data_IF_858657447797
#
_entry.id   IF_858657447797
#
_cell.length_a   1.000
_cell.length_b   1.000
_cell.length_c   1.000
_cell.angle_alpha   90.00
_cell.angle_beta   90.00
_cell.angle_gamma   90.00
#
_symmetry.space_group_name_H-M   'P 1'
#
loop_
_entity.id
_entity.type
_entity.pdbx_description
1 polymer ?
#
# COMPACT_ATOMS: atom_id res chain seq x y z
N UNK A 1 -72.82 -51.67 -6.03
CA UNK A 1 -71.77 -51.06 -5.03
C UNK A 1 -70.28 -51.70 -5.56
N UNK A 2 -69.58 -50.94 -5.84
CA UNK A 2 -68.14 -51.33 -6.17
C UNK A 2 -67.29 -50.12 -5.82
N UNK A 3 -66.56 -50.00 -4.49
CA UNK A 3 -65.94 -48.62 -4.22
C UNK A 3 -64.48 -49.02 -4.56
N UNK A 4 -63.75 -48.71 -5.31
CA UNK A 4 -62.40 -48.77 -5.63
C UNK A 4 -61.64 -47.78 -5.03
N UNK A 5 -60.73 -47.79 -4.27
CA UNK A 5 -59.87 -47.53 -3.51
C UNK A 5 -58.36 -47.24 -4.35
N UNK A 6 -58.60 -45.73 -5.07
CA UNK A 6 -57.49 -45.25 -5.30
C UNK A 6 -56.52 -45.21 -4.70
N UNK A 7 -54.89 -45.82 -4.83
CA UNK A 7 -54.23 -46.14 -4.22
C UNK A 7 -53.04 -44.79 -4.04
N UNK A 8 -52.84 -44.19 -3.13
CA UNK A 8 -52.05 -42.86 -3.11
C UNK A 8 -50.43 -43.28 -3.32
N UNK A 9 -50.13 -42.55 -4.24
CA UNK A 9 -48.34 -42.25 -4.81
C UNK A 9 -47.73 -42.00 -3.49
N UNK A 10 -46.55 -42.88 -3.53
CA UNK A 10 -45.62 -42.60 -2.46
C UNK A 10 -45.01 -41.29 -2.65
N UNK A 11 -44.83 -40.39 -1.41
CA UNK A 11 -44.26 -39.17 -1.30
C UNK A 11 -42.70 -39.30 -1.64
N UNK A 12 -42.50 -38.52 -2.85
CA UNK A 12 -41.00 -38.72 -2.95
C UNK A 12 -40.32 -38.09 -1.47
N UNK A 13 -39.38 -38.43 -1.33
CA UNK A 13 -38.56 -38.14 -0.66
C UNK A 13 -37.71 -37.09 -1.63
N UNK A 14 -38.00 -35.54 -1.42
CA UNK A 14 -37.01 -35.12 -1.37
C UNK A 14 -35.80 -35.02 -0.99
N UNK A 15 -34.31 -35.50 -1.02
CA UNK A 15 -33.37 -35.39 -0.23
C UNK A 15 -32.93 -34.16 -0.52
N UNK A 16 -33.25 -33.22 0.90
CA UNK A 16 -32.61 -32.06 0.89
C UNK A 16 -30.74 -32.21 1.43
N UNK A 17 -30.15 -32.05 0.46
CA UNK A 17 -29.08 -31.67 0.61
C UNK A 17 -28.82 -30.86 1.80
N UNK A 18 -27.96 -31.95 3.15
CA UNK A 18 -27.76 -31.19 4.21
C UNK A 18 -26.41 -30.25 3.94
N UNK A 19 -26.85 -29.24 4.08
CA UNK A 19 -26.09 -27.86 4.03
C UNK A 19 -25.21 -27.97 5.05
N UNK A 20 -23.74 -28.08 4.72
CA UNK A 20 -23.12 -28.23 6.05
C UNK A 20 -23.07 -26.80 6.57
N UNK A 21 -23.38 -26.73 8.49
CA UNK A 21 -23.76 -25.81 9.02
C UNK A 21 -22.37 -24.53 9.25
N UNK A 22 -21.22 -24.70 8.48
CA UNK A 22 -20.30 -23.84 8.48
C UNK A 22 -20.23 -23.09 7.54
N UNK A 23 -20.99 -23.56 6.49
CA UNK A 23 -21.31 -22.93 5.36
C UNK A 23 -22.32 -22.01 5.35
N UNK A 24 -23.45 -22.46 6.14
CA UNK A 24 -24.18 -21.61 6.41
C UNK A 24 -24.01 -19.92 7.27
N UNK A 25 -23.49 -20.57 8.11
CA UNK A 25 -22.63 -19.33 8.92
C UNK A 25 -21.92 -18.60 7.96
N UNK A 26 -20.85 -18.68 7.14
CA UNK A 26 -20.30 -17.86 6.04
C UNK A 26 -21.29 -17.16 5.42
N UNK A 27 -22.26 -17.83 4.38
CA UNK A 27 -22.86 -17.07 3.61
C UNK A 27 -23.67 -15.65 4.17
N UNK A 28 -24.50 -16.60 5.66
CA UNK A 28 -24.82 -15.61 6.11
C UNK A 28 -24.21 -14.33 6.89
N UNK A 29 -23.11 -14.34 7.35
CA UNK A 29 -21.79 -13.64 7.75
C UNK A 29 -21.45 -12.39 6.46
N UNK A 30 -21.25 -12.85 5.26
CA UNK A 30 -20.89 -12.42 3.98
C UNK A 30 -22.26 -11.49 3.72
N UNK A 31 -23.39 -11.91 3.45
CA UNK A 31 -24.56 -11.45 3.80
C UNK A 31 -24.69 -10.32 3.92
N UNK A 32 -24.56 -10.48 5.56
CA UNK A 32 -25.30 -9.13 6.27
C UNK A 32 -23.85 -8.63 6.38
N UNK A 33 -22.73 -8.57 6.07
CA UNK A 33 -21.82 -7.61 5.58
C UNK A 33 -22.09 -6.69 4.38
N UNK A 34 -22.19 -7.49 3.29
CA UNK A 34 -22.19 -6.74 2.02
C UNK A 34 -23.30 -5.65 1.72
N UNK A 35 -24.64 -6.40 2.78
CA UNK A 35 -25.79 -5.23 2.96
C UNK A 35 -25.11 -4.18 4.19
N UNK A 36 -24.23 -3.68 4.79
CA UNK A 36 -24.31 -3.15 5.64
C UNK A 36 -23.39 -1.90 4.90
N UNK A 37 -24.09 -0.74 5.31
CA UNK A 37 -24.43 0.89 4.63
C UNK A 37 -22.90 1.42 4.93
N UNK A 38 -22.54 0.94 6.24
CA UNK A 38 -20.83 1.58 7.06
C UNK A 38 -19.54 0.85 5.88
N UNK A 39 -19.89 -0.58 5.49
CA UNK A 39 -18.70 -1.48 4.94
C UNK A 39 -19.44 -0.98 3.48
N UNK A 40 -20.58 -0.32 2.72
CA UNK A 40 -20.36 -0.17 1.20
C UNK A 40 -19.80 1.47 1.20
N UNK A 41 -20.18 2.06 2.24
CA UNK A 41 -19.69 3.76 2.05
C UNK A 41 -18.15 3.75 2.08
N UNK A 42 -17.64 2.82 3.18
CA UNK A 42 -15.95 2.99 3.60
C UNK A 42 -15.78 2.22 2.48
N UNK A 43 -16.04 1.10 1.55
CA UNK A 43 -15.53 0.85 0.13
C UNK A 43 -15.30 1.92 -0.74
N UNK A 44 -16.69 2.60 -0.93
CA UNK A 44 -16.64 3.36 -2.09
C UNK A 44 -15.74 4.28 -1.65
N UNK A 45 -15.82 5.16 -0.74
CA UNK A 45 -14.73 6.13 -0.17
C UNK A 45 -13.49 5.76 -0.75
N UNK A 46 -12.83 4.51 -0.49
CA UNK A 46 -11.80 4.08 -0.45
C UNK A 46 -11.07 4.15 -1.78
N UNK A 47 -12.22 3.39 -2.80
CA UNK A 47 -12.13 3.18 -4.06
C UNK A 47 -12.33 4.75 -4.95
N UNK A 48 -13.02 5.87 -4.30
CA UNK A 48 -12.74 7.06 -4.87
C UNK A 48 -11.65 7.71 -4.31
N UNK A 49 -10.76 7.02 -3.69
CA UNK A 49 -9.50 7.71 -2.91
C UNK A 49 -8.59 7.19 -3.74
N UNK A 50 -9.01 5.56 -4.09
CA UNK A 50 -7.58 4.61 -5.34
C UNK A 50 -8.13 5.68 -6.54
N UNK A 51 -9.12 5.56 -6.84
CA UNK A 51 -9.54 6.43 -8.25
C UNK A 51 -8.78 7.73 -8.82
N UNK A 52 -9.14 8.99 -7.49
CA UNK A 52 -8.53 10.14 -7.32
C UNK A 52 -7.12 10.48 -7.31
N UNK A 53 -6.30 9.50 -6.53
CA UNK A 53 -5.12 9.15 -6.35
C UNK A 53 -4.25 9.46 -7.11
N UNK A 54 -4.65 8.07 -8.57
CA UNK A 54 -4.00 7.57 -9.46
C UNK A 54 -4.17 8.76 -10.67
N UNK A 55 -5.73 9.22 -10.89
CA UNK A 55 -5.94 10.50 -11.77
C UNK A 55 -4.77 11.61 -11.25
N UNK A 56 -5.09 12.27 -9.99
CA UNK A 56 -4.75 13.41 -9.55
C UNK A 56 -2.96 13.54 -9.70
N UNK A 57 -1.92 11.59 -9.37
CA UNK A 57 -0.92 11.80 -9.78
C UNK A 57 -0.84 11.56 -11.35
N UNK A 58 -1.42 10.84 -12.03
CA UNK A 58 -0.88 11.06 -13.82
C UNK A 58 -1.11 12.10 -14.18
N UNK A 59 -2.07 13.37 -13.39
CA UNK A 59 -2.37 14.69 -13.97
C UNK A 59 -0.88 15.43 -13.87
N UNK A 60 -0.75 15.37 -12.08
CA UNK A 60 0.23 16.10 -12.22
C UNK A 60 1.27 16.24 -12.68
N UNK A 61 2.00 14.24 -13.00
CA UNK A 61 3.62 13.92 -13.72
C UNK A 61 3.21 14.35 -14.80
N UNK A 62 2.02 14.75 -15.42
CA UNK A 62 2.04 15.55 -16.83
C UNK A 62 2.18 17.01 -16.73
N UNK A 63 2.08 17.37 -15.68
CA UNK A 63 2.30 19.38 -15.45
C UNK A 63 4.02 19.43 -15.56
N UNK A 64 4.69 20.53 -16.56
CA UNK A 64 5.55 21.33 -16.61
C UNK A 64 5.45 21.93 -15.34
N UNK A 65 6.36 22.09 -13.95
CA UNK A 65 6.85 23.06 -13.17
C UNK A 65 7.14 24.44 -13.84
N UNK A 66 6.32 24.93 -14.34
CA UNK A 66 7.13 26.56 -14.75
C UNK A 66 7.09 27.38 -13.72
N UNK A 67 8.22 28.23 -13.98
CA UNK A 67 8.49 29.05 -13.02
C UNK A 67 9.23 30.53 -13.09
N UNK A 68 8.54 31.73 -13.02
CA UNK A 68 8.81 32.95 -13.74
C UNK A 68 10.01 33.10 -13.38
N UNK A 69 11.42 34.01 -14.14
CA UNK A 69 12.65 34.63 -13.21
C UNK A 69 12.81 35.61 -13.73
N UNK A 70 12.26 36.66 -12.74
CA UNK A 70 12.74 38.28 -13.21
C UNK A 70 14.24 38.37 -12.97
N UNK A 71 14.16 38.89 -13.76
CA UNK A 71 15.90 39.75 -13.54
C UNK A 71 16.15 41.44 -14.21
N UNK A 72 17.10 42.03 -13.45
CA UNK A 72 17.18 43.48 -14.20
C UNK A 72 18.60 43.40 -15.86
N UNK A 73 18.10 43.97 -16.81
CA UNK A 73 18.72 44.24 -17.65
C UNK A 73 20.75 43.50 -17.80
N UNK A 74 21.06 42.27 -18.22
CA UNK A 74 21.81 42.13 -18.73
C UNK A 74 21.38 40.61 -19.42
N UNK A 75 22.50 40.69 -20.42
CA UNK A 75 22.18 39.43 -21.35
C UNK A 75 23.13 37.65 -20.64
N UNK A 76 23.94 38.16 -19.69
CA UNK A 76 23.73 37.30 -19.15
C UNK A 76 23.14 36.42 -17.50
N UNK A 77 22.37 37.27 -17.45
CA UNK A 77 20.87 36.45 -16.28
C UNK A 77 19.75 35.95 -17.36
N UNK A 78 19.73 36.22 -18.87
CA UNK A 78 18.63 35.50 -19.71
C UNK A 78 19.62 34.53 -20.46
N UNK A 79 20.55 34.36 -20.44
CA UNK A 79 21.69 33.25 -20.83
C UNK A 79 21.70 32.04 -19.62
N UNK A 80 21.79 32.54 -18.86
CA UNK A 80 21.63 31.38 -17.04
C UNK A 80 20.69 30.75 -17.48
N UNK A 81 18.73 31.82 -17.46
CA UNK A 81 17.58 30.91 -17.26
C UNK A 81 17.78 30.16 -18.30
N UNK A 82 18.19 30.46 -20.02
CA UNK A 82 18.10 29.50 -20.62
C UNK A 82 18.82 28.26 -20.76
N UNK A 83 20.18 28.38 -20.17
CA UNK A 83 21.13 27.19 -19.94
C UNK A 83 20.57 26.16 -19.27
N UNK A 84 19.86 26.88 -17.88
CA UNK A 84 18.68 25.89 -16.93
C UNK A 84 18.13 25.51 -17.72
N UNK A 85 17.34 25.97 -18.67
CA UNK A 85 15.94 25.26 -19.55
C UNK A 85 16.75 24.00 -20.51
N UNK A 86 17.73 24.38 -20.79
CA UNK A 86 18.66 22.95 -21.22
C UNK A 86 18.72 22.35 -20.58
N UNK A 87 19.25 22.26 -19.78
CA UNK A 87 19.98 21.10 -18.33
C UNK A 87 18.53 21.04 -18.14
N UNK A 88 17.31 21.20 -18.17
CA UNK A 88 16.55 20.69 -17.28
C UNK A 88 15.72 19.68 -18.47
N UNK A 89 15.45 20.33 -19.45
CA UNK A 89 15.20 18.74 -20.80
C UNK A 89 16.19 18.48 -20.96
N UNK A 90 17.86 18.08 -20.65
CA UNK A 90 18.71 17.20 -20.68
C UNK A 90 18.18 15.99 -19.50
N UNK A 91 18.13 16.31 -18.37
CA UNK A 91 17.54 15.67 -17.38
C UNK A 91 16.42 15.32 -17.48
N UNK A 92 15.35 15.34 -18.66
CA UNK A 92 14.10 14.95 -18.27
C UNK A 92 13.26 15.38 -17.19
N UNK A 93 13.52 16.81 -16.79
CA UNK A 93 12.78 17.37 -15.54
C UNK A 93 11.73 18.39 -16.16
N UNK A 94 10.54 17.85 -15.80
CA UNK A 94 9.56 18.72 -16.18
C UNK A 94 9.32 19.97 -15.60
N UNK A 95 10.42 21.00 -15.69
CA UNK A 95 10.37 22.12 -15.15
C UNK A 95 10.93 23.03 -16.78
N UNK A 96 10.04 24.43 -16.70
CA UNK A 96 10.00 25.41 -17.60
C UNK A 96 10.38 26.72 -17.00
N UNK A 97 11.68 27.48 -17.31
CA UNK A 97 12.14 28.75 -16.73
C UNK A 97 11.57 29.90 -17.55
N UNK A 98 10.84 30.59 -17.17
CA UNK A 98 10.59 31.66 -17.97
C UNK A 98 11.10 32.83 -18.07
N UNK A 99 11.54 33.42 -18.46
CA UNK A 99 12.78 34.73 -18.39
C UNK A 99 11.79 35.96 -18.83
N UNK A 100 11.84 36.81 -17.83
CA UNK A 100 11.33 38.13 -16.94
C UNK A 100 12.04 39.44 -17.19
N UNK A 101 12.37 40.31 -18.36
CA UNK A 101 13.65 40.94 -18.18
C UNK A 101 13.13 42.94 -17.43
N UNK A 102 13.55 42.97 -16.73
CA UNK A 102 13.33 44.23 -16.17
C UNK A 102 14.29 45.09 -16.49
N UNK A 103 13.99 46.53 -15.92
CA UNK A 103 14.73 47.84 -16.36
C UNK A 103 15.99 47.84 -14.83
N UNK A 104 15.48 46.96 -13.91
CA UNK A 104 16.40 47.39 -12.66
C UNK A 104 15.67 46.42 -11.67
N UNK A 105 16.89 46.02 -10.28
CA UNK A 105 16.43 45.03 -9.38
C UNK A 105 15.54 45.50 -8.63
N UNK A 106 15.48 46.10 -8.60
CA UNK A 106 14.07 47.29 -7.43
C UNK A 106 12.58 46.66 -8.38
N UNK A 107 12.52 46.53 -9.46
CA UNK A 107 11.70 46.61 -10.42
C UNK A 107 11.42 45.33 -10.37
N UNK A 108 12.14 44.44 -10.70
CA UNK A 108 12.46 42.44 -10.91
C UNK A 108 11.75 42.43 -9.13
N UNK A 109 12.16 42.61 -8.41
CA UNK A 109 11.64 42.75 -6.70
C UNK A 109 10.06 43.04 -6.50
N UNK A 110 9.86 44.52 -7.27
CA UNK A 110 8.51 45.07 -7.09
C UNK A 110 7.35 43.78 -7.92
N UNK A 111 7.55 43.30 -8.81
CA UNK A 111 7.20 42.49 -9.59
C UNK A 111 7.05 41.03 -8.52
N UNK A 112 7.94 40.77 -7.61
CA UNK A 112 8.25 39.63 -7.02
C UNK A 112 6.82 39.48 -5.97
N UNK A 113 7.28 40.61 -5.56
CA UNK A 113 5.96 40.91 -4.52
C UNK A 113 4.55 41.21 -5.14
N UNK A 114 4.29 41.41 -6.16
CA UNK A 114 2.76 41.76 -6.77
C UNK A 114 2.76 40.56 -7.48
N UNK A 115 3.16 39.49 -7.45
CA UNK A 115 3.33 38.12 -7.56
C UNK A 115 3.33 37.86 -9.65
N UNK A 116 3.88 38.94 -10.22
CA UNK A 116 4.34 38.64 -11.78
C UNK A 116 5.18 38.25 -11.92
N UNK A 117 6.30 38.16 -10.78
CA UNK A 117 7.29 36.61 -11.68
C UNK A 117 7.45 35.84 -10.10
N UNK A 118 7.76 34.87 -10.17
CA UNK A 118 7.97 33.56 -8.97
C UNK A 118 9.36 33.91 -8.34
N UNK A 119 10.31 34.18 -8.80
CA UNK A 119 11.46 34.22 -8.48
C UNK A 119 12.57 35.60 -9.24
N UNK A 120 13.44 36.23 -8.08
CA UNK A 120 13.87 37.41 -8.99
C UNK A 120 15.68 36.81 -8.61
N UNK A 121 16.06 36.53 -9.62
CA UNK A 121 17.31 36.33 -9.99
C UNK A 121 18.81 38.17 -10.15
N UNK A 122 19.19 38.23 -9.20
CA UNK A 122 20.62 39.56 -9.65
C UNK A 122 21.90 38.66 -9.37
N UNK A 123 22.62 39.60 -10.53
CA UNK A 123 24.01 39.62 -9.75
C UNK A 123 24.66 39.70 -8.84
N UNK A 124 25.91 39.11 -8.05
CA UNK A 124 26.33 39.83 -6.78
C UNK A 124 27.69 39.30 -6.70
N UNK A 125 28.34 40.43 -6.00
CA UNK A 125 30.27 39.91 -6.02
C UNK A 125 29.99 38.20 -5.71
N UNK A 126 30.95 37.15 -6.87
CA UNK A 126 30.83 35.91 -6.45
C UNK A 126 29.93 35.17 -7.08
N UNK A 127 28.66 35.52 -7.55
CA UNK A 127 27.87 34.80 -8.34
C UNK A 127 26.08 35.44 -8.68
N UNK A 128 25.17 34.49 -8.25
CA UNK A 128 23.65 35.05 -7.99
C UNK A 128 23.20 35.36 -6.97
N UNK A 129 22.67 36.00 -6.80
CA UNK A 129 21.36 35.81 -6.16
C UNK A 129 20.01 35.87 -6.14
N UNK A 130 19.54 34.39 -5.73
CA UNK A 130 18.37 33.78 -5.80
C UNK A 130 16.79 33.86 -5.21
N UNK A 131 15.91 35.24 -5.26
CA UNK A 131 15.21 35.57 -4.42
C UNK A 131 13.65 34.98 -4.65
N UNK A 132 13.25 33.93 -3.44
CA UNK A 132 12.03 33.88 -3.65
C UNK A 132 10.78 34.56 -2.47
N UNK A 133 9.49 34.80 -2.62
CA UNK A 133 8.58 35.59 -1.86
C UNK A 133 8.47 34.86 -0.45
N UNK A 134 8.64 33.36 -0.23
CA UNK A 134 8.38 32.73 0.81
C UNK A 134 9.25 31.02 1.23
N UNK A 135 9.73 31.21 -0.10
CA UNK A 135 10.22 29.99 -0.30
C UNK A 135 10.66 29.74 -1.99
N UNK A 136 12.38 29.54 -1.99
CA UNK A 136 12.81 28.86 -3.17
C UNK A 136 12.70 28.01 -3.40
N UNK A 137 12.06 27.14 -5.10
CA UNK A 137 12.36 25.67 -5.01
C UNK A 137 13.48 24.92 -5.10
N UNK A 138 13.87 23.99 -4.44
CA UNK A 138 14.79 23.35 -4.30
C UNK A 138 15.37 23.04 -5.75
N UNK A 139 14.96 22.81 -6.36
CA UNK A 139 15.18 22.09 -7.55
C UNK A 139 15.60 23.33 -8.63
N UNK A 140 14.54 24.39 -8.83
CA UNK A 140 15.27 25.29 -9.23
C UNK A 140 15.89 26.12 -9.02
N UNK A 141 16.42 25.92 -7.67
CA UNK A 141 17.82 26.61 -7.13
C UNK A 141 18.94 25.60 -7.81
N UNK A 142 18.42 24.40 -7.58
CA UNK A 142 19.72 23.50 -7.81
C UNK A 142 19.86 23.98 -9.34
N UNK A 143 19.06 23.38 -10.43
CA UNK A 143 19.22 23.65 -11.52
C UNK A 143 19.54 25.48 -12.16
N UNK A 144 19.21 26.11 -11.45
CA UNK A 144 19.96 27.49 -11.56
C UNK A 144 21.69 27.58 -10.97
N UNK A 145 21.93 26.59 -9.83
CA UNK A 145 23.23 26.61 -9.60
C UNK A 145 23.91 26.14 -10.55
N UNK A 146 23.30 25.00 -11.29
CA UNK A 146 23.84 23.90 -12.14
C UNK A 146 24.39 24.91 -13.35
N UNK A 147 23.50 25.62 -13.83
CA UNK A 147 23.52 26.37 -14.91
C UNK A 147 24.70 27.57 -14.67
N UNK A 148 24.79 28.12 -13.60
CA UNK A 148 25.25 29.10 -12.95
C UNK A 148 27.20 28.64 -12.93
N UNK A 149 27.26 27.38 -12.46
CA UNK A 149 28.43 26.72 -12.16
C UNK A 149 28.87 26.04 -13.47
N UNK A 150 27.93 25.94 -14.79
CA UNK A 150 28.71 25.78 -15.86
C UNK A 150 29.35 27.16 -16.64
N UNK A 151 28.31 28.20 -16.71
CA UNK A 151 28.51 29.01 -16.66
C UNK A 151 30.10 29.85 -16.56
N UNK A 152 30.20 30.07 -15.14
CA UNK A 152 30.97 30.48 -14.45
C UNK A 152 32.29 29.50 -15.02
N UNK A 153 32.53 28.19 -14.88
CA UNK A 153 33.64 27.18 -15.49
C UNK A 153 34.03 28.10 -16.86
N UNK A 154 32.92 27.85 -17.89
CA UNK A 154 33.02 27.54 -19.15
C UNK A 154 34.31 29.83 -19.27
N UNK A 155 33.10 30.55 -18.35
CA UNK A 155 34.34 31.56 -18.47
C UNK A 155 35.26 32.03 -17.76
N UNK A 156 35.72 31.20 -16.66
CA UNK A 156 36.99 31.10 -15.92
C UNK A 156 38.07 30.32 -16.63
N UNK A 157 37.52 28.97 -17.52
CA UNK A 157 38.56 28.55 -18.57
C UNK A 157 38.96 29.49 -19.70
N UNK A 158 38.19 29.79 -20.17
CA UNK A 158 38.51 30.86 -21.42
C UNK A 158 39.54 32.43 -20.98
N UNK A 159 39.30 32.87 -19.46
CA UNK A 159 40.82 33.30 -19.02
C UNK A 159 41.55 33.07 -19.14
N UNK A 160 41.57 31.74 -18.44
CA UNK A 160 43.05 30.95 -18.45
C UNK A 160 43.42 30.12 -19.71
N UNK A 161 42.48 30.22 -20.81
CA UNK A 161 43.31 30.03 -22.03
C UNK A 161 43.38 28.38 -22.33
N UNK A 162 42.28 27.75 -21.49
CA UNK A 162 42.07 26.54 -21.31
C UNK A 162 40.88 26.06 -21.56
N UNK A 163 40.56 24.68 -22.34
CA UNK A 163 39.32 24.39 -23.29
C UNK A 163 38.57 24.10 -22.01
N UNK A 164 37.24 23.64 -21.61
CA UNK A 164 36.17 24.11 -20.46
C UNK A 164 36.07 22.11 -21.05
N UNK A 165 36.35 21.56 -21.86
CA UNK A 165 36.29 19.95 -21.97
C UNK A 165 37.23 19.20 -21.32
N UNK A 166 39.07 20.06 -21.61
CA UNK A 166 40.34 19.62 -20.99
C UNK A 166 39.45 19.29 -18.79
N UNK A 167 39.07 20.87 -18.84
CA UNK A 167 38.72 20.98 -17.07
C UNK A 167 37.09 20.30 -16.71
N UNK A 168 36.54 19.56 -17.47
CA UNK A 168 35.78 18.59 -16.60
C UNK A 168 36.19 17.38 -17.64
N UNK A 169 37.24 16.52 -18.26
CA UNK A 169 37.43 15.47 -18.79
C UNK A 169 37.32 14.76 -17.30
N UNK A 170 36.45 13.33 -17.27
CA UNK A 170 36.22 12.29 -16.42
C UNK A 170 35.16 12.97 -15.39
N UNK A 171 34.63 14.13 -15.63
CA UNK A 171 33.50 14.50 -14.32
C UNK A 171 32.40 13.49 -14.81
N UNK A 172 32.25 13.06 -16.03
CA UNK A 172 30.42 12.42 -16.56
C UNK A 172 30.21 11.09 -15.06
N UNK A 173 29.73 11.25 -14.58
CA UNK A 173 29.15 9.90 -13.89
C UNK A 173 27.83 9.59 -14.73
N UNK A 174 28.15 8.48 -15.29
CA UNK A 174 27.37 7.48 -16.32
C UNK A 174 26.64 6.82 -15.04
N UNK A 175 25.20 6.94 -14.78
CA UNK A 175 24.59 6.16 -13.78
C UNK A 175 24.18 4.71 -14.71
N UNK A 176 24.50 4.19 -14.50
CA UNK A 176 24.30 2.21 -15.18
C UNK A 176 23.65 2.06 -13.66
N UNK A 177 22.37 1.49 -13.88
CA UNK A 177 21.32 0.65 -12.99
C UNK A 177 21.80 -0.52 -13.30
N UNK A 178 22.59 -1.56 -12.47
CA UNK A 178 22.49 -2.96 -12.33
C UNK A 178 21.42 -3.76 -12.61
N UNK A 179 20.30 -2.93 -12.11
CA UNK A 179 18.86 -3.93 -11.88
C UNK A 179 17.63 -3.15 -12.37
N UNK A 180 16.56 -3.22 -13.34
CA UNK A 180 15.96 -2.17 -13.24
C UNK A 180 16.00 -0.93 -14.30
N UNK A 181 14.85 -0.48 -13.81
CA UNK A 181 14.59 1.34 -14.04
C UNK A 181 14.48 2.30 -12.86
N UNK A 182 14.76 3.94 -13.23
CA UNK A 182 14.47 4.69 -12.26
C UNK A 182 12.56 4.70 -12.10
N UNK A 183 12.29 4.60 -13.16
CA UNK A 183 10.74 4.50 -13.27
C UNK A 183 10.35 3.28 -12.53
N UNK A 184 11.05 2.35 -12.92
CA UNK A 184 10.34 1.11 -12.62
C UNK A 184 10.65 1.01 -11.05
N UNK A 185 11.92 1.89 -10.51
CA UNK A 185 11.91 1.74 -8.81
C UNK A 185 11.41 2.22 -8.53
N UNK A 186 10.78 3.76 -8.87
CA UNK A 186 9.57 5.09 -8.31
C UNK A 186 8.05 4.43 -8.07
N UNK A 187 8.00 3.29 -9.23
CA UNK A 187 6.51 2.43 -9.19
C UNK A 187 6.43 1.58 -8.04
N UNK A 188 7.91 1.12 -7.89
CA UNK A 188 7.58 -0.08 -7.07
C UNK A 188 7.28 0.56 -5.72
N UNK A 189 7.71 1.81 -5.38
CA UNK A 189 8.13 2.15 -4.03
C UNK A 189 6.49 2.46 -3.90
N UNK A 190 5.60 3.21 -5.06
CA UNK A 190 4.49 3.58 -4.75
C UNK A 190 3.29 2.21 -4.77
N UNK A 191 4.07 1.36 -5.28
CA UNK A 191 3.31 -0.14 -4.73
C UNK A 191 3.37 -0.90 -4.09
N UNK A 192 4.82 -0.63 -3.43
CA UNK A 192 5.09 -0.66 -1.88
C UNK A 192 4.30 -0.03 -0.70
N UNK A 193 4.23 1.38 -0.86
CA UNK A 193 2.98 1.84 -0.10
C UNK A 193 1.72 0.89 -0.38
N UNK A 194 0.98 1.30 -1.54
CA UNK A 194 -0.12 1.16 -1.31
C UNK A 194 -0.24 -0.69 -1.37
N UNK A 195 0.09 -1.75 -1.46
CA UNK A 195 -0.13 -2.63 -0.61
C UNK A 195 0.37 -2.83 0.84
N UNK A 196 1.39 -2.51 1.34
CA UNK A 196 1.44 -2.67 2.55
C UNK A 196 -0.06 -1.89 3.49
N UNK A 197 0.10 -0.43 2.87
CA UNK A 197 -1.46 0.29 3.30
C UNK A 197 -2.76 -0.72 3.48
N UNK A 198 -2.95 -1.04 1.92
CA UNK A 198 -3.88 -2.01 1.55
C UNK A 198 -3.90 -3.02 2.85
N UNK A 199 -3.11 -3.62 3.10
CA UNK A 199 -2.73 -5.34 3.71
C UNK A 199 -3.15 -4.81 4.82
N UNK A 200 -2.21 -3.32 5.82
CA UNK A 200 -3.05 -3.14 6.65
C UNK A 200 -4.37 -2.62 6.99
N UNK A 201 -4.87 -2.16 6.52
CA UNK A 201 -6.26 -1.36 6.30
C UNK A 201 -7.50 -2.84 6.58
N UNK A 202 -7.07 -3.58 5.14
CA UNK A 202 -8.40 -5.03 5.32
C UNK A 202 -7.69 -5.67 6.50
N UNK A 203 -6.57 -6.12 6.95
CA UNK A 203 -6.36 -6.86 8.20
C UNK A 203 -6.61 -6.19 9.64
N UNK A 204 -6.92 -4.95 9.92
CA UNK A 204 -7.71 -4.17 11.00
C UNK A 204 -8.86 -4.16 10.67
N UNK A 205 -9.71 -4.24 9.46
CA UNK A 205 -11.13 -3.99 9.11
C UNK A 205 -11.88 -4.97 9.44
N UNK A 206 -11.04 -6.64 8.76
CA UNK A 206 -11.85 -7.71 8.94
C UNK A 206 -11.43 -8.29 9.83
N UNK A 207 -9.97 -8.08 10.94
CA UNK A 207 -9.49 -8.90 11.94
C UNK A 207 -10.11 -8.59 13.28
N UNK A 208 -10.69 -7.53 13.44
CA UNK A 208 -10.96 -6.86 15.20
C UNK A 208 -12.40 -7.10 14.69
N UNK A 209 -12.94 -7.50 14.00
CA UNK A 209 -14.70 -7.76 14.11
C UNK A 209 -14.85 -9.75 14.42
N UNK A 210 -13.85 -10.26 13.83
CA UNK A 210 -13.63 -11.49 14.17
C UNK A 210 -13.60 -11.92 16.00
N UNK A 211 -12.50 -11.41 15.93
CA UNK A 211 -12.65 -11.63 17.65
C UNK A 211 -13.40 -10.73 18.58
N UNK A 212 -14.50 -9.55 18.23
CA UNK A 212 -15.21 -9.20 18.91
C UNK A 212 -16.47 -9.96 18.87
N UNK A 213 -16.91 -10.28 17.34
CA UNK A 213 -17.67 -11.50 17.33
C UNK A 213 -18.04 -12.53 18.88
N UNK A 214 -16.56 -12.91 18.54
CA UNK A 214 -16.29 -14.46 19.62
C UNK A 214 -16.53 -14.00 20.88
N UNK A 215 -16.57 -12.45 21.57
CA UNK A 215 -16.88 -11.79 22.87
C UNK A 215 -17.96 -11.88 22.74
N UNK A 216 -18.87 -11.18 21.52
CA UNK A 216 -20.11 -10.70 22.36
C UNK A 216 -21.23 -12.60 22.28
N UNK A 217 -20.59 -13.20 21.11
CA UNK A 217 -21.18 -14.33 21.50
C UNK A 217 -20.90 -15.33 23.12
N UNK A 218 -19.82 -15.03 23.53
CA UNK A 218 -19.72 -15.53 24.63
C UNK A 218 -20.25 -14.32 25.97
N UNK A 219 -20.74 -13.36 25.65
CA UNK A 219 -21.14 -12.23 27.02
C UNK A 219 -22.66 -12.71 26.78
N UNK A 220 -23.04 -12.53 25.61
CA UNK A 220 -24.85 -12.94 25.69
C UNK A 220 -25.29 -14.21 25.45
N UNK A 221 -24.25 -15.28 26.09
CA UNK A 221 -24.93 -16.30 26.25
C UNK A 221 -25.55 -16.85 25.32
N UNK A 222 -25.11 -16.46 24.27
CA UNK A 222 -25.80 -17.20 22.78
C UNK A 222 -24.84 -18.39 22.25
N UNK A 223 -23.92 -18.50 23.06
CA UNK A 223 -22.66 -20.14 22.73
C UNK A 223 -23.91 -20.73 23.43
N UNK A 224 -24.26 -20.79 24.62
CA UNK A 224 -24.57 -22.35 25.25
C UNK A 224 -25.83 -22.42 24.27
N UNK A 225 -26.38 -21.90 23.97
CA UNK A 225 -27.92 -21.72 22.47
C UNK A 225 -27.63 -22.22 21.38
N UNK A 226 -26.46 -21.72 20.52
CA UNK A 226 -25.78 -21.87 19.66
C UNK A 226 -24.72 -23.47 19.46
N UNK A 227 -24.78 -23.77 20.82
CA UNK A 227 -23.52 -24.82 20.87
C UNK A 227 -24.41 -26.11 20.63
N UNK A 228 -25.65 -25.81 21.48
CA UNK A 228 -27.06 -26.98 21.31
C UNK A 228 -27.23 -27.38 19.92
N UNK A 229 -27.06 -26.40 19.12
CA UNK A 229 -27.37 -26.62 17.61
C UNK A 229 -26.39 -26.62 16.40
N UNK A 230 -25.35 -26.33 16.85
CA UNK A 230 -24.23 -26.31 15.78
C UNK A 230 -23.08 -26.40 16.09
N UNK A 231 -22.10 -27.49 15.97
CA UNK A 231 -20.57 -27.61 16.89
C UNK A 231 -19.86 -26.20 16.79
N UNK A 232 -19.63 -25.87 17.70
CA UNK A 232 -18.48 -24.77 18.04
C UNK A 232 -17.61 -24.62 16.52
N UNK A 233 -16.76 -26.01 16.64
CA UNK A 233 -15.64 -25.26 15.49
C UNK A 233 -16.28 -24.85 14.12
N UNK A 234 -17.88 -25.64 13.44
CA UNK A 234 -18.10 -24.60 12.65
C UNK A 234 -18.35 -23.67 12.46
N UNK A 235 -18.69 -23.35 13.42
CA UNK A 235 -19.38 -21.89 13.91
C UNK A 235 -18.12 -20.83 13.86
N UNK A 236 -17.00 -21.41 14.29
CA UNK A 236 -15.99 -20.35 14.39
C UNK A 236 -15.03 -20.42 13.11
N UNK A 237 -15.17 -21.71 12.06
CA UNK A 237 -14.36 -21.96 10.94
C UNK A 237 -15.32 -20.69 9.65
N UNK A 238 -16.95 -21.45 10.43
CA UNK A 238 -17.71 -20.08 9.24
C UNK A 238 -17.45 -18.81 9.20
N UNK A 239 -17.26 -18.17 10.48
CA UNK A 239 -16.70 -16.85 10.32
C UNK A 239 -15.47 -16.08 10.02
N UNK A 240 -14.51 -17.24 10.41
CA UNK A 240 -12.77 -16.49 9.87
C UNK A 240 -13.56 -16.99 7.97
N UNK A 241 -13.59 -17.87 7.70
CA UNK A 241 -14.41 -17.61 6.25
C UNK A 241 -14.98 -16.73 6.21
N UNK A 242 -16.02 -16.52 6.40
CA UNK A 242 -16.93 -15.49 5.88
C UNK A 242 -15.90 -13.71 6.08
N UNK A 243 -15.16 -13.55 7.14
CA UNK A 243 -15.00 -12.79 6.85
C UNK A 243 -13.74 -12.55 5.28
N UNK A 244 -12.66 -13.61 5.69
CA UNK A 244 -11.83 -13.96 4.87
C UNK A 244 -12.17 -13.63 3.57
N UNK A 245 -13.35 -14.25 2.78
CA UNK A 245 -14.26 -13.92 1.64
C UNK A 245 -14.38 -12.54 1.56
N UNK A 246 -14.96 -11.62 2.23
CA UNK A 246 -14.78 -10.21 2.06
C UNK A 246 -13.58 -9.98 2.63
N UNK A 247 -12.94 -9.81 2.54
CA UNK A 247 -11.35 -9.55 3.19
C UNK A 247 -11.12 -9.46 1.40
N UNK A 248 -10.92 -10.66 0.88
CA UNK A 248 -10.49 -10.95 0.07
C UNK A 248 -11.20 -10.38 -1.45
N UNK A 249 -12.51 -10.37 -1.19
CA UNK A 249 -14.03 -9.70 -2.19
C UNK A 249 -13.33 -8.62 -2.31
N UNK A 250 -13.22 -7.51 -1.12
CA UNK A 250 -12.98 -6.33 -1.34
C UNK A 250 -11.26 -5.66 -1.72
N UNK A 251 -10.79 -6.76 -1.30
CA UNK A 251 -9.36 -6.23 -1.64
C UNK A 251 -9.26 -6.36 -3.59
N UNK A 252 -9.65 -7.95 -3.96
CA UNK A 252 -9.52 -7.97 -5.50
C UNK A 252 -10.04 -6.50 -6.09
N UNK A 253 -11.43 -6.27 -5.40
CA UNK A 253 -11.77 -4.75 -5.97
C UNK A 253 -11.05 -3.80 -6.04
N UNK A 254 -10.57 -3.36 -4.75
CA UNK A 254 -9.27 -2.25 -4.35
C UNK A 254 -8.25 -2.41 -5.52
N UNK A 255 -7.88 -3.40 -5.79
CA UNK A 255 -7.07 -3.79 -6.67
C UNK A 255 -7.11 -3.52 -8.49
N UNK A 256 -8.21 -4.53 -8.53
CA UNK A 256 -8.50 -4.39 -9.85
C UNK A 256 -9.09 -2.86 -10.62
N UNK A 257 -9.47 -2.06 -9.72
CA UNK A 257 -10.16 -0.73 -9.47
C UNK A 257 -9.22 -0.03 -9.92
N UNK A 258 -7.88 -0.53 -9.19
CA UNK A 258 -6.77 0.80 -8.71
C UNK A 258 -6.04 0.38 -10.61
N UNK A 259 -5.57 -1.02 -11.04
CA UNK A 259 -5.42 -1.79 -11.74
C UNK A 259 -5.81 -0.57 -13.44
N UNK A 260 -7.13 -0.91 -13.11
CA UNK A 260 -8.49 -0.13 -14.05
C UNK A 260 -7.88 1.51 -14.18
N UNK A 261 -8.14 2.05 -13.25
CA UNK A 261 -7.64 3.16 -12.96
C UNK A 261 -6.25 4.11 -13.81
N UNK A 262 -5.11 3.12 -13.78
CA UNK A 262 -3.97 2.94 -14.50
C UNK A 262 -4.14 3.30 -15.87
N UNK A 263 -5.24 2.51 -16.60
CA UNK A 263 -5.40 2.46 -18.34
C UNK A 263 -6.03 3.68 -18.55
N UNK A 264 -6.63 4.52 -17.82
CA UNK A 264 -7.26 5.45 -17.95
C UNK A 264 -6.30 6.73 -17.88
N UNK A 265 -5.40 7.04 -17.30
CA UNK A 265 -4.26 7.91 -17.80
C UNK A 265 -3.53 7.69 -19.42
N UNK A 266 -3.83 8.89 -19.85
CA UNK A 266 -2.94 8.88 -21.30
C UNK A 266 -1.50 8.62 -21.60
N UNK A 267 -0.60 8.09 -20.38
CA UNK A 267 -0.08 8.07 -20.66
C UNK A 267 0.68 6.20 -20.42
N UNK A 268 1.87 5.75 -21.55
CA UNK A 268 1.90 4.20 -21.73
C UNK A 268 2.69 3.67 -20.57
N UNK A 269 2.03 2.93 -19.77
CA UNK A 269 3.04 2.71 -18.37
C UNK A 269 3.72 1.28 -18.99
N UNK A 270 4.97 1.56 -18.75
CA UNK A 270 6.05 0.33 -19.72
C UNK A 270 6.11 -1.24 -19.18
N UNK A 271 5.51 -1.12 -17.78
CA UNK A 271 5.86 -2.15 -17.04
C UNK A 271 4.06 -2.38 -16.37
N UNK A 272 2.99 -2.15 -16.99
CA UNK A 272 1.74 -3.05 -16.26
C UNK A 272 1.82 -4.26 -16.57
N UNK A 273 1.92 -4.87 -17.49
CA UNK A 273 2.14 -6.88 -16.85
C UNK A 273 2.40 -7.03 -16.03
N UNK A 274 3.69 -6.50 -15.62
CA UNK A 274 4.83 -6.98 -13.94
C UNK A 274 3.55 -6.18 -12.78
N UNK A 275 3.52 -4.89 -12.89
CA UNK A 275 2.01 -4.92 -12.19
C UNK A 275 0.92 -6.06 -12.04
N UNK A 276 0.41 -6.41 -13.02
CA UNK A 276 -0.67 -7.07 -12.92
C UNK A 276 -0.12 -8.50 -12.28
N UNK A 277 0.91 -9.01 -12.69
CA UNK A 277 1.52 -10.19 -12.41
C UNK A 277 1.51 -10.25 -10.93
N UNK A 278 2.24 -8.78 -10.24
CA UNK A 278 2.64 -8.61 -8.76
C UNK A 278 1.58 -8.19 -7.51
N UNK A 279 0.15 -7.86 -8.49
CA UNK A 279 -1.17 -7.80 -8.07
C UNK A 279 -1.74 -9.30 -7.45
N UNK A 280 -1.54 -9.76 -8.57
CA UNK A 280 -2.04 -11.63 -8.58
C UNK A 280 -0.84 -12.35 -7.41
N UNK A 281 0.18 -12.02 -7.36
CA UNK A 281 1.01 -12.58 -6.20
C UNK A 281 0.94 -12.11 -5.06
N UNK A 282 0.16 -10.61 -4.66
CA UNK A 282 -0.43 -9.93 -3.60
C UNK A 282 -1.37 -10.31 -2.93
N UNK A 283 -2.48 -10.81 -3.73
CA UNK A 283 -3.50 -11.31 -3.37
C UNK A 283 -3.67 -13.02 -2.97
N UNK A 284 -2.63 -13.76 -3.15
CA UNK A 284 -2.52 -14.59 -2.91
C UNK A 284 -1.92 -14.79 -1.62
N UNK A 285 -0.83 -13.78 -1.48
CA UNK A 285 -0.04 -13.72 -0.52
C UNK A 285 -0.80 -13.27 0.79
N UNK A 286 -2.06 -12.30 0.53
CA UNK A 286 -2.61 -11.81 1.35
C UNK A 286 -3.48 -12.74 1.71
N UNK A 287 -4.06 -13.87 0.99
CA UNK A 287 -4.82 -14.74 1.47
C UNK A 287 -4.17 -15.44 2.44
N UNK A 288 -3.24 -16.13 2.80
CA UNK A 288 -2.10 -16.98 4.07
C UNK A 288 -1.83 -16.06 4.95
N UNK A 289 -1.55 -14.81 4.39
CA UNK A 289 -1.13 -13.61 5.72
C UNK A 289 -2.30 -13.39 6.71
N UNK A 290 -3.39 -12.98 5.73
CA UNK A 290 -4.62 -12.70 6.36
C UNK A 290 -5.37 -13.96 7.32
N UNK A 291 -5.33 -14.76 6.88
CA UNK A 291 -5.98 -16.37 7.64
C UNK A 291 -4.99 -16.46 8.37
N UNK A 292 -3.70 -16.64 8.48
CA UNK A 292 -2.86 -16.70 9.55
C UNK A 292 -3.67 -15.28 10.65
N UNK A 293 -3.42 -14.20 10.80
CA UNK A 293 -4.22 -13.11 11.44
C UNK A 293 -5.48 -13.33 11.99
N UNK A 294 -6.15 -13.97 10.88
CA UNK A 294 -7.81 -14.33 11.62
C UNK A 294 -8.00 -15.45 12.32
N UNK A 295 -6.57 -16.41 12.57
CA UNK A 295 -6.38 -17.14 13.91
C UNK A 295 -6.26 -16.90 15.22
N UNK A 296 -5.49 -16.05 15.07
CA UNK A 296 -4.92 -15.08 16.18
C UNK A 296 -5.78 -13.91 16.58
N UNK A 297 -6.65 -13.67 15.82
CA UNK A 297 -8.22 -13.06 16.40
C UNK A 297 -9.03 -13.48 16.89
N UNK A 298 -9.31 -14.51 16.22
CA UNK A 298 -10.46 -16.04 16.94
C UNK A 298 -9.51 -16.29 18.23
N UNK A 299 -8.51 -16.50 18.45
CA UNK A 299 -7.92 -17.07 19.96
C UNK A 299 -8.00 -15.75 20.61
N UNK A 300 -7.80 -14.81 20.31
CA UNK A 300 -7.66 -13.48 21.21
C UNK A 300 -9.09 -13.27 21.81
N UNK A 301 -10.04 -13.33 20.92
CA UNK A 301 -11.59 -13.27 21.17
C UNK A 301 -12.03 -14.23 21.90
N UNK A 302 -11.65 -15.14 21.90
CA UNK A 302 -12.25 -16.56 22.41
C UNK A 302 -11.23 -16.54 24.29
N UNK A 303 -10.44 -15.84 24.26
CA UNK A 303 -9.47 -15.97 25.46
C UNK A 303 -10.27 -14.58 26.25
N UNK A 304 -11.00 -13.79 25.44
CA UNK A 304 -11.21 -12.31 26.38
C UNK A 304 -12.80 -12.68 27.13
N UNK A 305 -12.73 -12.21 28.33
CA UNK A 305 -14.05 -11.96 28.70
C UNK A 305 -14.90 -11.18 28.41
N UNK A 306 -14.25 -9.76 27.77
CA UNK A 306 -15.20 -8.66 27.52
C UNK A 306 -14.19 -7.89 26.36
N UNK A 307 -14.75 -7.00 25.57
CA UNK A 307 -14.50 -6.11 24.50
C UNK A 307 -13.41 -5.35 25.45
N UNK A 308 -13.52 -4.88 26.73
CA UNK A 308 -12.43 -3.77 26.66
C UNK A 308 -11.38 -5.07 27.25
N UNK A 309 -11.00 -6.42 28.03
CA UNK A 309 -10.17 -6.74 27.84
C UNK A 309 -9.34 -7.27 26.76
N UNK A 310 -10.53 -7.30 25.36
CA UNK A 310 -9.97 -7.56 24.31
C UNK A 310 -8.96 -6.67 23.72
N UNK A 311 -9.34 -5.43 23.91
CA UNK A 311 -9.27 -4.17 23.62
C UNK A 311 -7.44 -4.20 23.78
N UNK A 312 -7.63 -4.33 25.22
CA UNK A 312 -5.71 -4.26 25.81
C UNK A 312 -5.10 -5.05 25.71
N UNK A 313 -5.52 -6.19 25.07
CA UNK A 313 -4.59 -7.58 24.45
C UNK A 313 -4.46 -7.46 22.70
N UNK A 314 -5.14 -6.83 22.12
CA UNK A 314 -5.21 -6.32 20.77
C UNK A 314 -3.28 -5.43 20.35
N UNK A 315 -3.07 -5.11 21.52
CA UNK A 315 -1.70 -4.58 20.96
C UNK A 315 -0.68 -5.22 20.60
N UNK A 316 -0.30 -6.15 20.56
CA UNK A 316 0.99 -6.93 20.12
C UNK A 316 0.31 -7.48 18.84
N UNK A 317 -0.78 -7.19 18.11
CA UNK A 317 -1.16 -7.71 16.74
C UNK A 317 -1.21 -6.99 15.97
N UNK A 318 -1.30 -5.55 16.79
CA UNK A 318 -1.18 -4.20 15.59
C UNK A 318 0.08 -3.82 15.74
N UNK A 319 0.85 -3.82 16.67
CA UNK A 319 2.21 -3.72 16.43
C UNK A 319 2.96 -4.54 15.27
N UNK A 320 2.54 -6.08 15.21
CA UNK A 320 3.02 -6.64 14.44
C UNK A 320 2.60 -5.92 12.63
N UNK A 321 1.41 -5.71 12.98
CA UNK A 321 0.33 -5.10 11.44
C UNK A 321 1.28 -3.87 10.94
N UNK A 322 1.24 -3.34 12.01
CA UNK A 322 2.49 -1.63 11.85
C UNK A 322 3.58 -2.26 11.21
N UNK A 323 4.83 -2.98 12.08
CA UNK A 323 5.60 -3.60 11.58
C UNK A 323 5.97 -4.37 10.05
N UNK A 324 4.64 -4.76 9.67
CA UNK A 324 4.19 -5.13 8.38
C UNK A 324 4.19 -4.04 7.30
N UNK A 325 3.60 -3.36 7.74
CA UNK A 325 3.88 -1.55 6.93
C UNK A 325 4.80 -0.95 6.83
N UNK A 326 5.38 -1.06 7.80
CA UNK A 326 6.73 -0.25 7.89
C UNK A 326 7.72 -1.21 6.82
N UNK A 327 8.07 -2.26 7.29
CA UNK A 327 9.05 -3.44 6.52
C UNK A 327 8.54 -3.20 5.06
N UNK A 328 7.25 -3.08 4.69
CA UNK A 328 6.89 -3.41 3.56
C UNK A 328 7.06 -1.87 2.09
N UNK A 329 6.71 -0.61 3.37
CA UNK A 329 7.39 0.70 2.56
C UNK A 329 9.19 0.72 2.39
N UNK A 330 9.87 0.54 3.78
CA UNK A 330 11.04 0.68 3.95
C UNK A 330 12.27 -0.31 3.75
N UNK A 331 12.10 -1.52 3.89
CA UNK A 331 12.57 -2.65 3.70
C UNK A 331 13.35 -3.00 1.98
N UNK A 332 15.09 -2.96 2.34
CA UNK A 332 15.89 -3.34 1.00
C UNK A 332 16.41 -4.13 1.07
N UNK A 333 17.18 -4.56 0.04
CA UNK A 333 18.52 -5.50 0.06
C UNK A 333 18.17 -7.01 0.57
N UNK A 334 19.45 -7.02 1.33
CA UNK A 334 19.02 -8.27 2.53
C UNK A 334 18.19 -8.61 3.23
N UNK A 335 17.48 -7.15 3.95
CA UNK A 335 16.26 -7.31 4.46
C UNK A 335 15.46 -7.25 4.62
N UNK A 336 14.98 -7.15 3.04
CA UNK A 336 13.81 -7.21 2.15
C UNK A 336 13.71 -8.64 1.75
N UNK A 337 14.85 -9.14 1.39
CA UNK A 337 14.91 -10.86 1.30
C UNK A 337 14.70 -11.51 2.55
N UNK A 338 14.82 -11.44 3.73
CA UNK A 338 14.29 -12.04 4.78
C UNK A 338 12.90 -11.91 5.02
N UNK A 339 12.58 -10.99 5.21
CA UNK A 339 11.40 -10.38 5.28
C UNK A 339 10.20 -11.05 4.21
N UNK A 340 10.90 -11.10 3.04
CA UNK A 340 9.88 -12.15 1.66
C UNK A 340 9.84 -13.37 2.51
N UNK A 341 9.96 -14.20 3.27
CA UNK A 341 10.12 -15.20 3.41
C UNK A 341 9.46 -15.82 4.69
N UNK A 342 8.97 -14.36 5.98
CA UNK A 342 8.26 -14.47 7.03
C UNK A 342 6.86 -14.86 7.36
N UNK A 343 6.15 -15.20 7.76
CA UNK A 343 4.63 -15.21 7.64
C UNK A 343 4.32 -14.23 8.25
N UNK A 344 3.31 -13.69 7.26
CA UNK A 344 2.51 -11.94 7.57
C UNK A 344 3.29 -11.22 6.50
N UNK A 345 4.26 -10.77 6.85
CA UNK A 345 5.66 -9.94 6.67
C UNK A 345 5.69 -10.05 5.02
N UNK A 346 5.52 -11.70 4.80
CA UNK A 346 5.63 -12.11 3.21
C UNK A 346 4.66 -11.59 2.39
N UNK A 347 3.27 -11.63 3.01
CA UNK A 347 2.22 -11.12 2.35
C UNK A 347 1.90 -9.18 1.85
N UNK A 348 3.36 -8.42 2.33
CA UNK A 348 3.75 -7.52 1.83
C UNK A 348 5.21 -7.49 1.24
N UNK A 349 5.99 -8.02 1.62
CA UNK A 349 7.47 -7.66 1.40
C UNK A 349 7.83 -8.62 0.09
N UNK A 350 6.97 -10.25 -0.35
CA UNK A 350 7.32 -10.62 -1.40
C UNK A 350 7.04 -10.11 -2.78
N UNK A 351 6.11 -9.55 -2.86
CA UNK A 351 5.20 -8.54 -3.88
C UNK A 351 6.44 -7.60 -4.27
N UNK A 352 6.84 -6.96 -3.09
CA UNK A 352 7.63 -6.01 -3.48
C UNK A 352 8.66 -6.05 -4.21
N UNK A 353 9.34 -7.47 -3.47
CA UNK A 353 10.34 -7.77 -3.95
C UNK A 353 10.53 -8.30 -5.53
N UNK A 354 9.00 -8.75 -5.94
CA UNK A 354 9.10 -9.31 -7.43
C UNK A 354 8.98 -7.71 -8.63
N UNK A 355 8.94 -6.67 -7.47
CA UNK A 355 8.95 -5.51 -8.66
C UNK A 355 10.74 -4.95 -8.59
N UNK A 356 11.05 -5.35 -7.47
CA UNK A 356 12.54 -4.45 -7.54
C UNK A 356 13.61 -5.25 -7.83
N UNK A 357 13.57 -6.47 -7.65
CA UNK A 357 14.63 -7.28 -8.09
C UNK A 357 14.37 -8.65 -9.04
N UNK A 358 15.35 -8.86 -9.75
CA UNK A 358 14.90 -10.33 -10.96
C UNK A 358 14.53 -11.30 -9.47
N UNK A 359 13.44 -11.80 -9.76
CA UNK A 359 12.98 -13.46 -8.71
C UNK A 359 12.52 -14.15 -9.69
N UNK A 360 13.43 -15.45 -9.35
CA UNK A 360 12.87 -16.83 -9.97
C UNK A 360 11.44 -17.26 -9.03
N UNK A 361 11.37 -17.87 -10.04
CA UNK A 361 9.66 -18.51 -9.60
C UNK A 361 9.65 -19.00 -8.73
N UNK A 362 10.45 -19.80 -8.16
CA UNK A 362 10.53 -20.82 -7.09
C UNK A 362 10.56 -20.28 -5.66
N UNK A 363 11.50 -18.99 -5.58
CA UNK A 363 11.22 -17.75 -4.25
C UNK A 363 10.15 -17.54 -4.26
N UNK A 364 8.83 -16.84 -5.02
CA UNK A 364 7.83 -16.57 -4.31
C UNK A 364 6.82 -17.95 -4.24
N UNK A 365 6.81 -18.91 -5.11
CA UNK A 365 6.19 -20.45 -4.52
C UNK A 365 6.67 -20.64 -3.06
N UNK A 366 8.03 -20.56 -2.79
CA UNK A 366 8.81 -21.26 -1.99
C UNK A 366 8.17 -20.53 -0.92
N UNK A 367 7.92 -19.28 -0.60
CA UNK A 367 7.83 -18.32 0.73
C UNK A 367 6.30 -18.22 1.03
N UNK A 368 5.20 -18.43 -0.43
CA UNK A 368 4.16 -18.93 -0.56
C UNK A 368 3.82 -19.66 0.13
N UNK A 369 4.86 -20.88 -0.07
CA UNK A 369 4.18 -22.18 0.59
C UNK A 369 4.59 -22.21 2.32
N UNK A 370 5.68 -21.66 2.76
CA UNK A 370 5.84 -21.20 4.34
C UNK A 370 4.61 -20.64 4.63
N UNK A 371 4.14 -19.69 3.98
CA UNK A 371 3.70 -18.98 4.60
C UNK A 371 1.68 -19.44 4.97
N UNK A 372 1.10 -20.35 3.66
CA UNK A 372 0.24 -21.34 3.84
C UNK A 372 0.78 -22.17 4.98
N UNK A 373 1.82 -22.78 5.12
CA UNK A 373 1.38 -23.56 6.26
C UNK A 373 1.91 -23.35 7.88
N UNK A 374 1.99 -21.84 7.66
CA UNK A 374 2.19 -21.08 8.98
C UNK A 374 0.70 -20.86 9.41
N UNK A 375 0.19 -20.36 8.37
CA UNK A 375 -1.40 -19.81 8.52
C UNK A 375 -2.16 -21.11 8.86
N UNK A 376 -1.75 -22.25 8.19
CA UNK A 376 -2.59 -23.75 9.07
C UNK A 376 -2.23 -24.05 10.02
N UNK A 377 -0.47 -23.94 10.19
CA UNK A 377 -0.40 -24.32 11.52
C UNK A 377 -1.28 -23.33 12.96
N UNK A 378 -1.08 -22.02 12.61
CA UNK A 378 -1.81 -21.19 13.16
C UNK A 378 -3.14 -21.30 13.52
N UNK A 379 -4.20 -21.68 12.37
CA UNK A 379 -5.57 -22.13 12.44
C UNK A 379 -5.54 -23.27 13.40
N UNK A 380 -5.09 -24.18 13.56
CA UNK A 380 -5.19 -25.60 14.53
C UNK A 380 -4.71 -25.15 15.47
N UNK A 381 -3.54 -23.81 16.14
CA UNK A 381 -3.62 -23.76 17.44
C UNK A 381 -4.86 -23.03 17.68
N UNK A 382 -5.69 -21.87 17.02
CA UNK A 382 -6.05 -20.78 17.38
C UNK A 382 -7.40 -21.97 17.90
N UNK A 383 -7.40 -23.40 16.72
CA UNK A 383 -8.51 -24.36 17.41
C UNK A 383 -8.53 -24.40 18.35
N UNK A 384 -7.27 -25.44 19.25
CA UNK A 384 -6.72 -25.76 20.26
C UNK A 384 -6.91 -24.82 21.46
N UNK A 385 -6.54 -23.18 21.22
CA UNK A 385 -6.81 -21.78 22.04
C UNK A 385 -8.28 -21.73 22.51
N UNK A 386 -9.09 -21.69 21.60
CA UNK A 386 -10.40 -21.48 21.23
C UNK A 386 -11.08 -22.44 21.79
N UNK A 387 -11.15 -23.97 22.02
CA UNK A 387 -12.01 -25.22 22.48
C UNK A 387 -11.30 -24.69 23.86
N UNK A 388 -10.34 -24.47 24.38
CA UNK A 388 -9.96 -24.53 25.84
C UNK A 388 -10.99 -23.47 26.71
N UNK A 389 -11.22 -21.79 25.99
CA UNK A 389 -10.82 -21.01 26.44
C UNK A 389 -12.81 -20.85 26.50
N UNK A 390 -13.49 -21.67 25.93
CA UNK A 390 -14.73 -21.59 25.96
C UNK A 390 -15.50 -22.80 27.04
N UNK A 391 -14.22 -23.71 27.11
CA UNK A 391 -14.54 -24.82 28.64
C UNK A 391 -14.61 -23.95 29.70
N UNK A 392 -13.30 -23.16 29.69
CA UNK A 392 -13.12 -22.44 31.19
C UNK A 392 -13.97 -21.42 31.51
N UNK A 393 -15.09 -21.94 32.37
CA UNK A 393 -16.15 -21.18 33.40
C UNK A 393 -15.45 -20.02 33.99
N UNK A 394 -14.67 -19.36 34.02
CA UNK A 394 -13.83 -18.52 35.52
C UNK A 394 -12.72 -17.89 34.64
N UNK A 395 -13.03 -16.62 34.18
CA UNK A 395 -12.00 -15.49 34.32
C UNK A 395 -11.04 -14.81 32.97
N UNK A 396 -10.72 -14.27 32.20
CA UNK A 396 -9.77 -14.05 31.28
C UNK A 396 -8.54 -14.94 31.03
N UNK A 397 -8.23 -15.66 30.08
CA UNK A 397 -6.92 -16.47 30.26
C UNK A 397 -5.90 -15.99 29.72
N UNK A 398 -5.02 -16.10 30.78
CA UNK A 398 -3.47 -15.62 30.12
C UNK A 398 -2.72 -16.76 28.85
N UNK A 399 -2.13 -15.93 28.04
CA UNK A 399 -1.72 -16.50 27.05
C UNK A 399 -0.87 -17.77 27.62
N UNK A 400 -0.12 -18.05 28.03
CA UNK A 400 0.66 -18.68 29.09
C UNK A 400 0.29 -19.91 29.66
N UNK A 401 -1.26 -19.46 30.09
CA UNK A 401 -1.68 -20.55 30.78
C UNK A 401 -2.82 -21.44 28.93
N UNK A 402 -2.84 -20.90 27.96
CA UNK A 402 -3.51 -21.01 26.72
C UNK A 402 -2.52 -22.05 26.19
N UNK A 403 -1.22 -22.16 26.11
CA UNK A 403 -0.39 -22.63 25.32
C UNK A 403 0.09 -23.72 26.31
N UNK A 404 -0.26 -23.96 27.85
CA UNK A 404 0.14 -25.16 28.32
C UNK A 404 -0.50 -26.13 28.11
N UNK A 405 0.87 -26.99 27.49
CA UNK A 405 0.43 -28.43 27.02
C UNK A 405 0.42 -29.56 28.70
N UNK A 406 -0.60 -29.60 29.23
CA UNK A 406 -0.65 -30.48 29.93
C UNK A 406 -1.82 -31.50 29.74
N UNK A 407 -1.52 -32.94 28.75
CA UNK A 407 -2.63 -33.72 28.31
C UNK A 407 -3.85 -34.51 29.74
#
# INVERSE_FOLDING_TARGET
MSTTLQGTPPATETTTTATAPWLIVTMREVTVKVRDKSFIISTLVTLALIVGSVVISGFLAGKTTTATIGFAGGSSSATLVSSANDLALEQSQSIELVPATFSNGGQALAALREGDVDLVLVPSPGGYSLTGLKDVPGSVEKLLADAAGSEALARNAGQLGVDVETLTAGSTITSVLLEGSQERNSMAQAMAFIFSFLFYMSAMIFGMPIANSVVEEKQNRVVEILATAIPIRQLLTGKILGNLILAMGQLCIFVGVGLLALTLVPTEIPFLTVLIATSGWFLAFFLAGFLFLAAIWAALGAMASRVEDLQQSTGPVIGVLVAVLFIGIYAKGSFLLVASYIPVISSVAMPIRLLSSDVRLWEPLASLAIAVAAAWAMVLLGERIYRRAIMATGGALSWRKALKLED
#
